data_IF_655006187413
#
_entry.id   IF_655006187413
#
_cell.length_a   1.000
_cell.length_b   1.000
_cell.length_c   1.000
_cell.angle_alpha   90.00
_cell.angle_beta   90.00
_cell.angle_gamma   90.00
#
_symmetry.space_group_name_H-M   'P 1'
#
loop_
_entity.id
_entity.type
_entity.pdbx_description
1 polymer ?
#
# COMPACT_ATOMS: atom_id res chain seq x y z
N UNK A 1 -6.81 12.88 2.01
CA UNK A 1 -7.10 12.04 0.65
C UNK A 1 -7.31 10.87 0.90
N UNK A 2 -8.30 10.56 0.73
CA UNK A 2 -8.56 8.78 0.67
C UNK A 2 -8.08 8.08 -0.19
N UNK A 3 -7.88 6.88 -0.09
CA UNK A 3 -7.16 5.87 -1.29
C UNK A 3 -8.89 5.63 -2.52
N UNK A 4 -9.92 5.70 -2.20
CA UNK A 4 -10.72 5.99 -2.61
C UNK A 4 -10.97 7.38 -4.26
N UNK A 5 -9.90 7.98 -4.16
CA UNK A 5 -9.56 8.98 -5.07
C UNK A 5 -8.32 8.90 -6.34
N UNK A 6 -7.61 7.67 -5.85
CA UNK A 6 -6.58 6.90 -7.12
C UNK A 6 -7.97 6.60 -8.58
N UNK A 7 -6.71 7.28 -9.39
CA UNK A 7 -7.48 6.51 -11.23
C UNK A 7 -7.36 5.74 -11.22
N UNK A 8 -8.16 4.96 -11.42
CA UNK A 8 -7.59 3.27 -12.20
C UNK A 8 -6.14 3.46 -13.13
N UNK A 9 -5.93 4.51 -13.86
CA UNK A 9 -4.87 4.53 -14.84
C UNK A 9 -3.46 4.89 -13.78
N UNK A 10 -3.87 5.78 -12.58
CA UNK A 10 -2.99 5.36 -11.79
C UNK A 10 -2.65 4.23 -10.57
N UNK A 11 -4.05 3.90 -10.72
CA UNK A 11 -3.34 2.81 -9.99
C UNK A 11 -2.68 1.33 -10.68
N UNK A 12 -3.16 1.44 -12.01
CA UNK A 12 -2.43 0.65 -12.80
C UNK A 12 -0.86 0.93 -13.08
N UNK A 13 -0.60 2.25 -13.34
CA UNK A 13 1.36 2.58 -13.33
C UNK A 13 1.44 2.27 -11.92
N UNK A 14 1.12 2.52 -10.67
CA UNK A 14 1.82 2.17 -9.48
C UNK A 14 2.05 0.48 -9.47
N UNK A 15 1.26 0.06 -9.95
CA UNK A 15 1.28 -1.33 -9.99
C UNK A 15 2.55 -2.13 -11.10
N UNK A 16 3.19 -1.38 -11.90
CA UNK A 16 4.10 -1.40 -12.43
C UNK A 16 5.73 -1.19 -11.72
N UNK A 17 5.46 -0.06 -10.82
CA UNK A 17 6.31 0.61 -10.20
C UNK A 17 7.37 -0.58 -9.23
N UNK A 18 8.46 -0.86 -8.91
CA UNK A 18 9.11 -1.28 -7.83
C UNK A 18 8.95 -0.41 -6.60
N UNK A 19 9.63 -1.14 -5.36
CA UNK A 19 9.12 -0.67 -4.05
C UNK A 19 9.70 1.02 -3.92
N UNK A 20 11.20 1.22 -4.29
CA UNK A 20 11.44 2.52 -4.33
C UNK A 20 11.33 3.65 -5.36
N UNK A 21 11.00 3.14 -6.74
CA UNK A 21 10.25 4.22 -7.46
C UNK A 21 8.29 4.44 -7.06
N UNK A 22 7.47 3.19 -6.41
CA UNK A 22 6.30 3.48 -5.85
C UNK A 22 6.48 5.03 -4.95
N UNK A 23 7.24 4.69 -3.50
CA UNK A 23 7.56 5.16 -2.52
C UNK A 23 7.95 6.89 -2.85
N UNK A 24 9.07 7.47 -3.80
CA UNK A 24 9.63 8.37 -4.30
C UNK A 24 8.35 8.90 -4.98
N UNK A 25 7.43 8.41 -6.08
CA UNK A 25 6.62 8.69 -6.47
C UNK A 25 5.31 9.02 -5.77
N UNK A 26 4.50 8.14 -4.64
CA UNK A 26 3.56 8.84 -3.56
C UNK A 26 4.15 9.86 -2.81
N UNK A 27 5.24 10.23 -2.01
CA UNK A 27 5.98 11.40 -1.42
C UNK A 27 5.84 12.58 -2.39
N UNK A 28 6.20 12.39 -3.83
CA UNK A 28 6.40 13.71 -4.37
C UNK A 28 5.28 13.85 -4.62
N UNK A 29 3.97 13.43 -5.17
CA UNK A 29 2.49 13.41 -6.00
C UNK A 29 1.60 13.89 -4.35
N UNK A 30 1.52 13.27 -3.65
CA UNK A 30 0.59 12.93 -1.96
C UNK A 30 1.66 13.96 -1.14
N UNK A 31 2.88 13.75 -1.05
CA UNK A 31 3.58 14.22 0.57
C UNK A 31 4.00 12.97 1.06
N UNK A 32 5.15 12.98 2.32
CA UNK A 32 6.00 12.59 3.06
C UNK A 32 4.84 11.38 3.64
N UNK A 33 3.43 12.10 4.32
CA UNK A 33 2.81 11.37 5.77
C UNK A 33 1.53 10.72 5.13
N UNK A 34 1.54 10.71 3.17
CA UNK A 34 0.66 9.93 2.47
C UNK A 34 1.21 8.46 2.12
N UNK A 35 2.70 8.62 1.68
CA UNK A 35 3.57 7.72 1.86
C UNK A 35 3.96 7.46 3.16
N UNK A 36 4.30 7.60 4.79
CA UNK A 36 3.96 7.27 5.47
C UNK A 36 2.97 5.96 6.06
N UNK A 37 1.61 6.80 5.55
CA UNK A 37 0.00 6.19 5.95
C UNK A 37 0.27 4.85 5.14
N UNK A 38 0.59 5.12 3.90
CA UNK A 38 0.51 3.87 2.93
C UNK A 38 1.83 2.62 2.94
N UNK A 39 2.43 2.94 3.49
CA UNK A 39 3.34 2.16 4.10
C UNK A 39 2.88 1.26 5.03
N UNK A 40 2.46 1.98 6.38
CA UNK A 40 1.76 1.30 7.47
C UNK A 40 0.55 0.46 7.33
N UNK A 41 -0.12 1.19 6.31
CA UNK A 41 -1.31 0.30 6.00
C UNK A 41 -1.21 -1.03 5.24
N UNK A 42 0.28 -1.44 4.52
CA UNK A 42 0.20 -2.25 3.61
C UNK A 42 0.86 -3.21 4.50
N UNK A 43 1.98 -2.68 5.57
CA UNK A 43 2.49 -3.63 6.65
C UNK A 43 1.03 -4.07 7.66
N UNK A 44 0.35 -3.50 7.97
CA UNK A 44 -0.78 -3.75 8.40
C UNK A 44 -1.53 -5.33 7.94
N UNK A 45 -1.68 -4.67 6.34
CA UNK A 45 -2.79 -5.62 5.67
C UNK A 45 -2.22 -6.79 5.59
N UNK A 46 -0.54 -6.80 4.86
CA UNK A 46 0.45 -8.22 5.17
C UNK A 46 0.50 -8.54 6.47
N UNK A 47 0.29 -8.25 7.95
CA UNK A 47 0.30 -8.66 9.15
C UNK A 47 -1.37 -9.09 9.14
N UNK A 48 -1.91 -8.70 9.22
CA UNK A 48 -3.64 -9.48 9.07
C UNK A 48 -3.89 -10.66 8.03
N UNK A 49 -3.05 -10.63 7.10
CA UNK A 49 -3.23 -11.97 5.91
C UNK A 49 -2.39 -12.99 6.77
N UNK A 50 -1.14 -12.51 7.44
CA UNK A 50 -0.27 -13.72 7.48
C UNK A 50 -1.06 -14.31 9.07
N UNK A 51 -1.77 -13.51 10.12
CA UNK A 51 -2.78 -13.84 10.87
C UNK A 51 -3.83 -14.57 10.79
N UNK A 52 -4.94 -14.26 9.90
CA UNK A 52 -5.22 -15.07 9.15
C UNK A 52 -5.11 -16.55 9.02
N UNK A 53 -4.07 -16.15 7.72
CA UNK A 53 -3.66 -17.42 7.48
C UNK A 53 -2.70 -18.17 8.45
N UNK A 54 -2.13 -18.28 9.53
CA UNK A 54 -2.04 -18.82 11.06
C UNK A 54 -3.29 -19.10 11.36
N UNK A 55 -4.61 -18.59 11.38
CA UNK A 55 -5.44 -19.35 12.18
C UNK A 55 -6.53 -20.47 11.35
N UNK A 56 -6.48 -19.80 10.05
CA UNK A 56 -6.57 -20.89 9.52
C UNK A 56 -6.07 -22.56 9.32
N UNK A 57 -4.56 -22.33 9.90
CA UNK A 57 -3.63 -23.55 9.95
C UNK A 57 -3.62 -24.02 11.10
N UNK A 58 -4.18 -23.23 12.22
CA UNK A 58 -4.85 -24.13 13.46
C UNK A 58 -6.27 -24.14 13.54
N UNK A 59 -7.34 -24.36 13.03
CA UNK A 59 -8.39 -24.70 13.21
C UNK A 59 -8.16 -26.33 11.95
#
# INVERSE_FOLDING_TARGET
MRFSELDPAEIEYMSTLEWEPLMIYLEKKHGIEFKDEFVNKLKNKIQNQMDEAGEKWRN
#
